data_IF_677519601066
#
_entry.id   IF_677519601066
#
_cell.length_a   1.000
_cell.length_b   1.000
_cell.length_c   1.000
_cell.angle_alpha   90.00
_cell.angle_beta   90.00
_cell.angle_gamma   90.00
#
_symmetry.space_group_name_H-M   'P 1'
#
loop_
_entity.id
_entity.type
_entity.pdbx_description
1 polymer ?
#
# COMPACT_ATOMS: atom_id res chain seq x y z
N UNK A 1 0.96 -10.53 -7.97
CA UNK A 1 1.10 -12.36 -8.51
C UNK A 1 2.57 -12.21 -7.72
N UNK A 2 2.58 -13.30 -7.73
CA UNK A 2 3.72 -13.99 -6.88
C UNK A 2 5.18 -13.60 -7.48
N UNK A 3 6.37 -12.72 -7.06
CA UNK A 3 7.74 -12.93 -7.47
C UNK A 3 8.47 -13.99 -7.29
N UNK A 4 9.88 -14.17 -8.40
CA UNK A 4 10.54 -15.20 -7.91
C UNK A 4 11.22 -15.36 -6.11
N UNK A 5 11.21 -14.07 -5.55
CA UNK A 5 10.92 -14.20 -4.38
C UNK A 5 10.87 -15.12 -3.32
N UNK A 6 8.97 -15.06 -3.42
CA UNK A 6 8.31 -15.35 -3.40
C UNK A 6 7.60 -17.05 -3.67
N UNK A 7 8.27 -16.95 -4.93
CA UNK A 7 8.14 -18.83 -5.27
C UNK A 7 8.96 -19.56 -4.85
N UNK A 8 9.89 -19.32 -4.33
CA UNK A 8 11.15 -19.57 -3.75
C UNK A 8 11.30 -19.73 -2.36
N UNK A 9 10.65 -19.10 -1.58
CA UNK A 9 9.69 -18.90 -0.26
C UNK A 9 8.98 -19.89 0.09
N UNK A 10 8.55 -20.10 -1.14
CA UNK A 10 6.62 -21.35 -1.07
C UNK A 10 7.56 -22.66 -1.24
N UNK A 11 8.56 -22.86 -2.27
CA UNK A 11 9.15 -24.39 -2.87
C UNK A 11 9.59 -24.75 -1.63
N UNK A 12 10.92 -23.89 -0.60
CA UNK A 12 11.05 -23.88 0.10
C UNK A 12 10.55 -24.62 1.61
N UNK A 13 9.04 -23.76 1.24
CA UNK A 13 8.34 -24.12 2.97
C UNK A 13 7.61 -25.88 2.34
N UNK A 14 8.00 -26.28 1.16
CA UNK A 14 6.95 -27.63 0.69
C UNK A 14 8.13 -28.27 0.61
N UNK A 15 9.63 -28.03 0.90
CA UNK A 15 10.57 -29.17 1.28
C UNK A 15 11.01 -29.53 -0.46
N UNK A 16 10.98 -28.06 -0.99
CA UNK A 16 11.89 -28.62 -2.58
C UNK A 16 12.85 -27.39 -2.39
N UNK A 17 13.74 -28.36 -1.97
CA UNK A 17 15.10 -27.40 -2.44
C UNK A 17 15.57 -26.47 -3.69
N UNK A 18 15.37 -25.46 -4.25
CA UNK A 18 15.99 -24.72 -4.94
C UNK A 18 17.12 -23.32 -4.91
N UNK A 19 17.50 -23.13 -5.74
CA UNK A 19 18.48 -22.15 -5.51
C UNK A 19 17.10 -21.19 -6.40
N UNK A 20 17.54 -19.69 -5.41
CA UNK A 20 16.89 -18.50 -6.19
C UNK A 20 16.94 -18.40 -7.58
N UNK A 21 18.26 -18.37 -8.03
CA UNK A 21 18.53 -17.94 -9.66
C UNK A 21 18.02 -19.03 -10.41
N UNK A 22 17.58 -20.49 -9.75
CA UNK A 22 16.66 -21.49 -10.55
C UNK A 22 15.71 -20.95 -10.72
N UNK A 23 15.09 -20.69 -10.03
CA UNK A 23 13.37 -19.68 -9.92
C UNK A 23 13.73 -18.59 -10.91
N UNK A 24 14.64 -17.66 -11.02
CA UNK A 24 14.88 -16.09 -11.31
C UNK A 24 14.36 -16.84 -13.28
N UNK A 25 15.32 -17.64 -13.21
CA UNK A 25 15.69 -18.13 -14.88
C UNK A 25 14.06 -19.24 -15.19
N UNK A 26 14.11 -20.22 -14.70
CA UNK A 26 13.00 -20.60 -14.89
C UNK A 26 11.53 -19.69 -15.08
N UNK A 27 10.75 -18.57 -14.12
CA UNK A 27 10.22 -17.54 -14.24
C UNK A 27 10.60 -16.85 -15.68
N UNK A 28 11.70 -16.71 -16.21
CA UNK A 28 12.38 -15.56 -17.50
C UNK A 28 11.55 -16.90 -18.60
N UNK A 29 12.27 -18.35 -18.61
CA UNK A 29 12.34 -18.68 -19.55
C UNK A 29 10.19 -19.03 -20.06
N UNK A 30 9.74 -19.00 -18.79
CA UNK A 30 8.34 -19.21 -18.94
C UNK A 30 7.29 -17.68 -19.52
N UNK A 31 7.91 -16.62 -19.13
CA UNK A 31 7.56 -15.51 -19.25
C UNK A 31 6.94 -15.06 -18.27
N UNK A 32 7.16 -15.49 -16.67
CA UNK A 32 6.09 -15.27 -15.64
C UNK A 32 7.26 -14.06 -15.29
N UNK A 33 6.11 -13.29 -14.58
CA UNK A 33 6.96 -12.03 -13.80
C UNK A 33 6.01 -11.71 -12.31
N UNK A 34 6.31 -11.54 -11.26
CA UNK A 34 5.89 -10.91 -10.60
C UNK A 34 5.18 -9.65 -10.27
N UNK A 35 4.46 -9.09 -9.97
CA UNK A 35 3.39 -7.84 -9.92
C UNK A 35 3.47 -7.68 -8.85
N UNK A 36 3.80 -5.80 -8.37
CA UNK A 36 3.97 -5.32 -7.24
C UNK A 36 2.57 -4.54 -7.37
N UNK A 37 2.29 -4.74 -6.25
CA UNK A 37 1.14 -3.63 -6.06
C UNK A 37 1.21 -2.22 -6.46
N UNK A 38 0.61 -1.58 -7.44
CA UNK A 38 0.64 -0.59 -8.27
C UNK A 38 1.15 1.27 -6.97
N UNK A 39 1.89 1.55 -7.10
CA UNK A 39 2.43 2.69 -6.52
C UNK A 39 0.86 3.83 -5.92
N UNK A 40 0.75 3.10 -4.57
CA UNK A 40 -0.22 4.23 -4.02
C UNK A 40 -0.38 5.71 -4.86
N UNK A 41 -1.16 6.24 -5.27
CA UNK A 41 -1.50 7.26 -6.13
C UNK A 41 -1.58 8.69 -4.67
N UNK A 42 -0.67 9.57 -4.59
CA UNK A 42 -0.52 10.55 -3.70
C UNK A 42 -1.33 11.62 -4.72
N UNK A 43 -2.23 12.12 -4.76
CA UNK A 43 -3.42 13.09 -5.48
C UNK A 43 -2.86 14.51 -4.62
N UNK A 44 -2.98 14.56 -3.35
CA UNK A 44 -2.59 15.93 -3.08
C UNK A 44 -1.16 15.71 -2.69
N UNK A 45 -0.59 16.81 -3.22
CA UNK A 45 0.82 17.39 -2.47
C UNK A 45 0.43 18.47 -1.77
N UNK A 46 0.56 18.64 -0.75
CA UNK A 46 0.57 20.51 0.39
C UNK A 46 1.77 21.18 -0.43
N UNK A 47 1.15 22.24 -0.34
CA UNK A 47 2.33 23.16 -0.43
C UNK A 47 2.88 24.43 0.74
N UNK A 48 3.48 23.90 1.17
CA UNK A 48 3.96 24.77 2.61
C UNK A 48 3.71 26.31 2.40
N UNK A 49 3.78 26.47 1.44
CA UNK A 49 3.63 28.26 1.30
C UNK A 49 1.91 29.05 1.12
N UNK A 50 1.31 27.89 1.11
CA UNK A 50 -0.42 28.02 0.78
C UNK A 50 -0.92 28.17 2.47
N UNK A 51 -1.86 29.25 2.55
CA UNK A 51 -2.67 29.51 3.57
C UNK A 51 -3.07 28.23 4.24
N UNK A 52 -3.00 27.69 5.19
CA UNK A 52 -3.60 26.74 5.92
C UNK A 52 -4.88 26.78 6.49
N UNK A 53 -5.97 26.21 6.50
CA UNK A 53 -7.42 26.54 7.27
C UNK A 53 -7.25 26.51 8.56
N UNK A 54 -7.98 26.94 9.13
CA UNK A 54 -7.46 27.80 10.72
C UNK A 54 -8.05 26.05 11.36
N UNK A 55 -7.59 25.42 12.61
CA UNK A 55 -8.39 24.00 13.40
C UNK A 55 -9.48 25.12 14.21
N UNK A 56 -10.86 25.07 13.36
CA UNK A 56 -11.70 25.54 14.11
C UNK A 56 -11.70 24.70 15.61
N UNK A 57 -11.27 23.35 15.73
CA UNK A 57 -11.69 22.54 16.68
C UNK A 57 -10.52 22.30 17.56
N UNK A 58 -9.27 22.88 17.49
CA UNK A 58 -8.34 22.68 18.14
C UNK A 58 -7.79 21.07 18.39
N UNK A 59 -8.17 20.05 17.43
CA UNK A 59 -7.73 18.86 17.45
C UNK A 59 -8.43 18.07 18.95
N UNK A 60 -9.84 18.76 19.01
CA UNK A 60 -10.41 18.56 20.44
C UNK A 60 -11.73 17.64 19.80
N UNK A 61 -12.03 15.97 19.61
CA UNK A 61 -13.16 15.53 18.91
C UNK A 61 -13.84 15.00 20.02
N UNK A 62 -14.05 15.32 21.17
CA UNK A 62 -15.16 15.42 22.38
C UNK A 62 -16.63 15.78 21.90
N UNK A 63 -16.83 16.39 21.41
CA UNK A 63 -18.37 17.55 21.24
C UNK A 63 -19.24 16.79 22.95
N UNK A 64 -19.36 17.66 23.07
CA UNK A 64 -20.62 17.89 24.68
C UNK A 64 -22.40 16.79 24.49
N UNK A 65 -22.24 17.21 23.20
CA UNK A 65 -23.22 16.54 22.52
C UNK A 65 -23.46 16.34 20.88
N UNK A 66 -24.71 14.96 20.73
CA UNK A 66 -24.37 14.78 19.21
C UNK A 66 -24.61 15.86 18.37
N UNK A 67 -24.34 15.83 17.14
CA UNK A 67 -24.15 17.03 16.21
C UNK A 67 -23.73 18.23 16.12
N UNK A 68 -22.77 18.27 17.10
CA UNK A 68 -22.26 19.12 17.63
C UNK A 68 -20.61 19.67 16.51
N UNK A 69 -20.32 18.50 16.12
CA UNK A 69 -18.95 17.99 15.67
C UNK A 69 -19.12 17.07 14.44
N UNK A 70 -18.73 16.70 13.49
CA UNK A 70 -19.00 16.30 11.98
C UNK A 70 -17.32 15.77 11.80
N UNK A 71 -16.81 14.57 11.63
CA UNK A 71 -16.12 14.62 11.18
C UNK A 71 -15.88 13.28 10.00
N UNK A 72 -14.91 13.53 8.93
CA UNK A 72 -15.35 12.70 7.66
C UNK A 72 -13.59 12.66 7.38
N UNK A 73 -13.65 11.23 6.89
CA UNK A 73 -12.44 10.38 6.16
C UNK A 73 -12.60 10.10 4.81
N UNK A 74 -11.87 10.78 4.03
CA UNK A 74 -11.55 10.13 2.67
C UNK A 74 -10.94 8.75 1.94
N UNK A 75 -11.08 7.76 1.96
CA UNK A 75 -10.32 6.60 1.64
C UNK A 75 -10.68 6.40 0.19
N UNK A 76 -8.91 6.84 -0.23
CA UNK A 76 -8.83 6.08 -1.95
C UNK A 76 -8.84 4.46 -2.14
N UNK A 77 -9.86 4.18 -3.16
CA UNK A 77 -9.98 2.89 -3.14
C UNK A 77 -9.30 2.63 -5.03
N UNK A 78 -7.90 1.78 -4.62
CA UNK A 78 -7.46 1.55 -6.01
C UNK A 78 -8.07 0.74 -6.75
N UNK A 79 -8.78 1.16 -8.33
CA UNK A 79 -9.48 1.09 -9.47
C UNK A 79 -8.03 0.52 -10.47
#
# INVERSE_FOLDING_TARGET
VYGARKVWLTLNREGIEVARCTVERLMTKLGLSGTTRGKARRTTIADPATARPADLVQRRFGPPAPNRLWVADLTYVST
#
